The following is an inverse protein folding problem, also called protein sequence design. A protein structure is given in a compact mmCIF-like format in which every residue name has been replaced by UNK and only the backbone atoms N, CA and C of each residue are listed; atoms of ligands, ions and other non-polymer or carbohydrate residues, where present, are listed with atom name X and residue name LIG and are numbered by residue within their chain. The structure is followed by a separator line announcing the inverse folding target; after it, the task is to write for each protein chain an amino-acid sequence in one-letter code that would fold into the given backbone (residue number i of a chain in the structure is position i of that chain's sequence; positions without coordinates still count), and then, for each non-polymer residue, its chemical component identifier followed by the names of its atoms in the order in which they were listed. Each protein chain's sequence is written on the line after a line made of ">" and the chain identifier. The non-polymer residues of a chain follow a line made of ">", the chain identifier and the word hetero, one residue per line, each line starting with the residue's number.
data_IF_868592568593
#
_entry.id   IF_868592568593
#
_cell.length_a   1.000
_cell.length_b   1.000
_cell.length_c   1.000
_cell.angle_alpha   90.00
_cell.angle_beta   90.00
_cell.angle_gamma   90.00
#
_symmetry.space_group_name_H-M   'P 1'
#
loop_
_entity.id
_entity.type
_entity.pdbx_description
1 polymer ?
#
# COMPACT_ATOMS: atom_id res chain seq x y z
N UNK A 1 25.36 1.12 3.91
CA UNK A 1 24.49 0.92 4.89
C UNK A 1 23.66 0.07 4.41
N UNK A 2 22.89 0.01 3.34
CA UNK A 2 21.79 -0.48 2.70
C UNK A 2 21.29 -2.12 2.88
N UNK A 3 22.65 -3.32 3.68
CA UNK A 3 21.64 -4.38 4.04
C UNK A 3 20.86 -4.40 5.26
N UNK A 4 21.71 -3.62 6.25
CA UNK A 4 20.85 -3.12 7.70
C UNK A 4 19.35 -2.81 7.05
N UNK A 5 18.71 -2.22 6.59
CA UNK A 5 18.13 -1.20 5.79
C UNK A 5 17.06 -1.77 5.28
N UNK A 6 17.43 -3.45 4.55
CA UNK A 6 16.63 -4.33 4.16
C UNK A 6 16.35 -5.28 5.25
N UNK A 7 17.19 -5.45 6.07
CA UNK A 7 16.98 -6.27 7.09
C UNK A 7 15.69 -6.08 8.06
N UNK A 8 15.64 -4.23 8.00
CA UNK A 8 14.65 -4.63 9.16
C UNK A 8 13.52 -4.37 7.83
N UNK A 9 13.91 -3.80 6.97
CA UNK A 9 12.24 -3.85 6.37
C UNK A 9 11.56 -5.39 5.69
N UNK A 10 12.43 -6.31 6.19
CA UNK A 10 12.22 -7.64 5.70
C UNK A 10 11.48 -8.22 7.47
N UNK A 11 11.65 -7.25 8.08
CA UNK A 11 11.70 -7.85 9.70
C UNK A 11 10.43 -6.60 9.81
N UNK A 12 9.93 -5.15 9.45
CA UNK A 12 8.67 -4.72 9.30
C UNK A 12 8.04 -5.54 8.80
N UNK A 13 7.97 -5.91 7.84
CA UNK A 13 6.79 -7.00 7.09
C UNK A 13 6.18 -7.98 7.62
N UNK A 14 6.99 -8.29 8.71
CA UNK A 14 6.21 -9.68 9.95
C UNK A 14 5.62 -8.88 11.12
N UNK A 15 5.70 -7.51 10.48
CA UNK A 15 5.17 -6.49 11.91
C UNK A 15 3.90 -6.79 11.71
N UNK A 16 3.24 -6.60 10.72
CA UNK A 16 1.49 -6.59 10.07
C UNK A 16 0.98 -7.76 10.40
N UNK A 17 1.45 -9.13 10.02
CA UNK A 17 0.75 -10.27 10.49
C UNK A 17 0.88 -11.14 11.40
N UNK A 18 2.06 -10.55 12.40
CA UNK A 18 2.23 -10.30 14.33
C UNK A 18 1.25 -9.52 14.79
N UNK A 19 0.80 -8.42 14.42
CA UNK A 19 -0.02 -7.70 14.90
C UNK A 19 -1.66 -8.48 14.75
N UNK A 20 -1.88 -8.65 13.52
CA UNK A 20 -2.95 -9.20 13.21
C UNK A 20 -3.25 -10.03 14.30
N UNK A 21 -2.20 -11.67 14.49
CA UNK A 21 -2.55 -12.50 15.10
C UNK A 21 -2.56 -12.13 16.34
N UNK A 22 -2.05 -11.27 16.97
CA UNK A 22 -2.26 -10.39 18.46
C UNK A 22 -3.22 -9.46 18.64
N UNK A 23 -3.77 -9.24 17.85
CA UNK A 23 -5.35 -8.40 17.92
C UNK A 23 -6.52 -9.44 17.79
N UNK A 24 -6.08 -10.32 17.07
CA UNK A 24 -7.28 -11.56 16.67
C UNK A 24 -8.09 -10.85 16.00
N UNK A 25 -9.66 -11.46 15.58
CA UNK A 25 -10.32 -11.30 15.03
C UNK A 25 -11.69 -10.25 15.95
N UNK A 26 -10.72 -8.95 16.24
CA UNK A 26 -11.46 -7.89 17.29
C UNK A 26 -11.79 -6.81 16.22
N UNK A 27 -13.09 -7.01 15.22
CA UNK A 27 -13.43 -6.42 14.54
C UNK A 27 -13.57 -4.72 14.34
N UNK A 28 -13.41 -4.18 15.69
CA UNK A 28 -13.22 -3.00 16.25
C UNK A 28 -11.76 -2.21 15.63
N UNK A 29 -10.68 -2.99 16.53
CA UNK A 29 -9.77 -2.48 15.89
C UNK A 29 -9.03 -2.57 14.78
N UNK A 30 -9.26 -3.22 14.27
CA UNK A 30 -9.39 -3.67 12.72
C UNK A 30 -9.77 -2.51 11.85
N UNK A 31 -10.93 -2.10 11.77
CA UNK A 31 -11.50 -1.31 11.71
C UNK A 31 -11.68 0.43 11.59
N UNK A 32 -10.79 0.55 13.14
CA UNK A 32 -9.73 1.96 13.51
C UNK A 32 -8.36 1.58 12.61
N UNK A 33 -7.98 0.49 12.69
CA UNK A 33 -6.62 0.36 11.82
C UNK A 33 -6.77 0.93 10.36
N UNK A 34 -7.61 0.42 9.61
CA UNK A 34 -8.31 0.66 8.14
C UNK A 34 -8.54 2.04 8.02
N UNK A 35 -9.22 2.70 9.00
CA UNK A 35 -9.53 3.88 9.05
C UNK A 35 -8.34 5.01 9.03
N UNK A 36 -7.20 4.39 10.14
CA UNK A 36 -6.29 4.67 10.09
C UNK A 36 -5.18 5.25 9.02
N UNK A 37 -5.33 3.94 8.42
CA UNK A 37 -4.57 3.82 6.96
C UNK A 37 -4.59 4.39 5.92
N UNK A 38 -6.61 4.65 5.75
CA UNK A 38 -6.60 5.42 4.51
C UNK A 38 -6.55 6.68 4.97
N UNK A 39 -6.73 7.37 6.58
CA UNK A 39 -6.69 8.67 6.45
C UNK A 39 -5.16 9.15 6.10
N UNK A 40 -3.93 8.38 6.92
CA UNK A 40 -2.74 8.13 6.53
C UNK A 40 -2.31 8.41 4.80
N UNK A 41 -2.51 7.40 4.30
CA UNK A 41 -2.74 7.33 2.89
C UNK A 41 -3.07 8.54 2.27
N UNK A 42 -4.28 8.88 2.11
CA UNK A 42 -5.15 10.02 1.56
C UNK A 42 -4.36 11.63 2.17
N UNK A 43 -3.84 11.85 3.73
CA UNK A 43 -3.07 12.70 4.06
C UNK A 43 -1.63 12.90 3.43
N UNK A 44 -1.12 11.56 2.75
CA UNK A 44 -0.03 11.53 2.63
C UNK A 44 -0.03 11.69 1.09
N UNK A 45 -0.62 11.16 0.31
CA UNK A 45 -1.08 11.19 -1.19
C UNK A 45 -1.37 12.56 -1.80
N UNK A 46 -2.39 13.30 -0.61
CA UNK A 46 -2.95 14.98 -0.99
C UNK A 46 -1.81 15.93 -0.34
N UNK A 47 -0.89 15.60 0.44
CA UNK A 47 0.03 16.74 0.94
C UNK A 47 1.48 16.47 0.44
N UNK A 48 2.15 15.11 0.00
CA UNK A 48 3.04 15.10 -0.61
C UNK A 48 3.08 15.29 -2.25
N UNK A 49 2.73 13.63 -2.49
CA UNK A 49 2.59 13.38 -3.99
C UNK A 49 1.56 14.17 -4.46
N UNK A 50 -0.11 14.58 -4.44
CA UNK A 50 -0.30 15.35 -5.60
C UNK A 50 0.39 16.52 -5.52
N UNK A 51 1.02 17.06 -4.70
CA UNK A 51 1.58 18.52 -4.92
C UNK A 51 2.57 18.45 -5.56
N UNK A 52 3.67 17.68 -5.77
CA UNK A 52 4.67 16.93 -6.63
C UNK A 52 4.49 16.83 -7.69
N UNK A 53 3.02 16.09 -7.97
CA UNK A 53 2.54 15.46 -9.27
C UNK A 53 2.38 16.81 -10.10
N UNK A 54 1.54 17.44 -9.21
CA UNK A 54 1.07 18.77 -9.96
C UNK A 54 2.68 19.53 -10.69
N UNK A 55 3.10 20.10 -10.19
CA UNK A 55 4.91 20.34 -10.03
C UNK A 55 5.45 19.41 -11.54
N UNK A 56 5.42 18.70 -11.31
CA UNK A 56 6.25 17.91 -12.77
C UNK A 56 5.75 17.57 -13.45
N UNK A 57 4.03 17.32 -13.45
CA UNK A 57 3.48 16.79 -14.79
C UNK A 57 1.98 17.82 -15.24
N UNK A 58 2.13 18.92 -14.33
CA UNK A 58 0.82 19.55 -14.43
C UNK A 58 -0.52 19.31 -14.28
N UNK A 59 -1.17 19.87 -15.02
CA UNK A 59 -3.49 19.28 -14.89
C UNK A 59 -3.05 17.60 -15.19
N UNK A 60 -1.75 16.82 -16.21
CA UNK A 60 -2.05 15.83 -16.05
C UNK A 60 -2.27 14.67 -14.91
N UNK A 61 -1.52 15.35 -14.12
CA UNK A 61 -1.87 14.78 -12.14
C UNK A 61 -3.02 14.38 -11.94
N UNK A 62 -4.60 15.20 -12.06
CA UNK A 62 -5.56 15.02 -12.14
C UNK A 62 -6.57 13.84 -12.90
N UNK A 63 -6.20 13.28 -13.80
CA UNK A 63 -6.82 12.18 -14.43
C UNK A 63 -5.84 10.87 -14.07
N UNK A 64 -4.77 11.28 -13.47
CA UNK A 64 -3.69 9.91 -13.19
C UNK A 64 -4.40 9.94 -11.82
N UNK A 65 -4.53 10.88 -10.88
CA UNK A 65 -4.86 10.71 -9.18
C UNK A 65 -6.55 10.49 -9.52
N UNK A 66 -7.63 10.84 -10.50
CA UNK A 66 -8.56 9.83 -10.26
C UNK A 66 -8.50 8.22 -11.22
N UNK A 67 -7.74 8.38 -11.75
CA UNK A 67 -7.27 6.73 -12.06
C UNK A 67 -6.95 5.75 -11.37
N UNK A 68 -5.96 6.55 -10.24
CA UNK A 68 -5.29 5.52 -8.83
C UNK A 68 -6.59 5.23 -8.25
N UNK A 69 -7.81 6.07 -7.75
CA UNK A 69 -9.00 6.13 -7.37
C UNK A 69 -10.10 5.35 -7.82
N UNK A 70 -9.78 5.11 -9.15
CA UNK A 70 -11.07 4.51 -9.81
C UNK A 70 -10.18 2.94 -10.04
N UNK A 71 -8.90 2.32 -10.02
CA UNK A 71 -8.54 0.99 -10.15
C UNK A 71 -9.32 0.36 -9.11
N UNK A 72 -8.82 0.43 -7.83
CA UNK A 72 -9.36 -0.47 -6.77
C UNK A 72 -11.02 -0.79 -7.14
N UNK A 73 -11.37 -0.04 -7.40
CA UNK A 73 -12.77 0.26 -7.10
C UNK A 73 -13.69 -0.55 -8.35
N UNK A 74 -13.30 -0.25 -9.66
CA UNK A 74 -13.49 -1.38 -10.27
C UNK A 74 -12.85 -2.53 -10.52
N UNK A 75 -11.46 -2.99 -9.90
CA UNK A 75 -11.55 -4.08 -9.67
C UNK A 75 -11.89 -4.82 -8.57
N UNK A 76 -12.81 -4.17 -7.79
CA UNK A 76 -13.70 -5.03 -6.91
C UNK A 76 -14.56 -5.21 -7.46
N UNK A 77 -15.61 -4.56 -8.28
CA UNK A 77 -16.97 -4.37 -9.21
C UNK A 77 -16.39 -5.91 -9.94
N UNK A 78 -15.22 -6.28 -10.58
CA UNK A 78 -15.19 -7.03 -11.51
C UNK A 78 -15.27 -8.73 -10.86
N UNK A 79 -14.85 -8.88 -9.15
CA UNK A 79 -14.77 -9.82 -8.44
C UNK A 79 -16.04 -9.99 -7.94
N UNK A 80 -17.08 -9.27 -7.75
CA UNK A 80 -18.38 -9.57 -7.24
C UNK A 80 -19.12 -11.22 -7.16
N UNK A 81 -18.23 -11.70 -8.22
CA UNK A 81 -18.75 -13.08 -8.89
C UNK A 81 -18.16 -14.14 -7.91
N UNK A 82 -17.13 -14.52 -7.20
CA UNK A 82 -16.58 -15.56 -6.83
C UNK A 82 -16.48 -15.83 -5.27
N UNK A 83 -17.19 -15.86 -4.53
CA UNK A 83 -17.51 -15.89 -3.14
C UNK A 83 -16.27 -16.92 -2.26
N UNK A 84 -15.67 -17.93 -2.92
CA UNK A 84 -14.95 -18.25 -2.14
C UNK A 84 -13.45 -18.79 -2.57
N UNK A 85 -13.23 -17.62 -3.83
CA UNK A 85 -11.60 -18.29 -4.27
C UNK A 85 -11.01 -16.58 -4.08
N UNK A 86 -11.46 -15.69 -3.60
CA UNK A 86 -11.31 -13.99 -3.27
C UNK A 86 -10.09 -13.96 -2.44
N UNK A 87 -10.61 -14.98 -1.42
CA UNK A 87 -9.69 -14.38 -0.25
C UNK A 87 -8.16 -14.50 -0.24
N UNK A 88 -7.95 -15.60 -1.04
CA UNK A 88 -6.41 -16.33 -1.24
C UNK A 88 -5.85 -15.21 -2.61
N UNK A 89 -6.59 -15.19 -3.31
CA UNK A 89 -5.96 -13.93 -4.49
C UNK A 89 -5.87 -12.65 -4.23
N UNK A 90 -6.67 -12.03 -3.02
CA UNK A 90 -6.74 -10.89 -2.74
C UNK A 90 -5.38 -10.67 -1.73
N UNK A 91 -4.99 -11.99 -0.68
CA UNK A 91 -3.77 -12.16 -0.22
C UNK A 91 -2.18 -12.03 -1.21
N UNK A 92 -2.75 -13.00 -1.85
CA UNK A 92 -1.45 -13.04 -3.38
C UNK A 92 -1.41 -11.45 -4.03
N UNK A 93 -2.10 -10.94 -4.32
CA UNK A 93 -2.31 -9.37 -4.46
C UNK A 93 -1.68 -8.33 -3.90
N UNK A 94 -2.17 -8.61 -2.47
CA UNK A 94 -1.60 -7.75 -1.47
C UNK A 94 -0.05 -7.87 -0.65
N UNK A 95 0.34 -9.37 -0.88
CA UNK A 95 1.87 -9.54 -0.62
C UNK A 95 2.54 -9.48 -1.74
N UNK A 96 2.12 -9.52 -3.34
CA UNK A 96 3.09 -9.13 -4.65
C UNK A 96 3.17 -7.77 -4.51
N UNK A 97 2.17 -6.75 -4.16
CA UNK A 97 2.36 -5.32 -4.33
C UNK A 97 2.89 -4.69 -2.48
N UNK A 98 2.92 -5.80 -1.58
CA UNK A 98 4.06 -5.04 -0.68
C UNK A 98 5.70 -5.79 -0.97
N UNK A 99 5.86 -6.56 -1.67
CA UNK A 99 6.89 -7.23 -2.44
C UNK A 99 7.71 -6.10 -2.96
N UNK A 100 6.99 -5.70 -4.31
CA UNK A 100 6.94 -4.80 -5.39
C UNK A 100 7.56 -3.01 -4.36
N UNK A 101 6.41 -2.60 -3.76
CA UNK A 101 7.01 -1.66 -2.57
C UNK A 101 7.86 -1.92 -2.38
N UNK A 102 8.58 -2.56 -1.15
CA UNK A 102 9.82 -2.75 -0.51
C UNK A 102 10.91 -2.97 -1.56
N UNK A 103 10.73 -3.91 -3.05
CA UNK A 103 11.53 -4.01 -3.78
C UNK A 103 11.72 -2.37 -4.05
N UNK A 104 10.99 -2.01 -4.79
CA UNK A 104 11.36 0.04 -5.26
C UNK A 104 11.86 0.81 -4.42
N UNK A 105 11.65 0.56 -2.97
CA UNK A 105 12.13 1.61 -2.01
C UNK A 105 13.45 1.05 -1.12
N UNK A 106 14.14 -0.16 -1.24
CA UNK A 106 15.16 -0.55 -1.71
C UNK A 106 16.20 -0.47 -3.18
N UNK A 107 15.55 0.15 -4.01
CA UNK A 107 16.07 0.46 -5.20
C UNK A 107 16.73 1.76 -5.24
N UNK A 108 15.31 2.62 -4.71
CA UNK A 108 15.71 4.40 -4.57
C UNK A 108 16.99 4.42 -3.40
N UNK A 109 17.21 3.51 -2.31
CA UNK A 109 17.78 3.76 -1.80
C UNK A 109 19.26 3.53 -1.99
N UNK A 110 19.69 2.38 -2.68
CA UNK A 110 20.87 2.10 -3.38
C UNK A 110 21.22 3.20 -5.28
N UNK A 111 20.71 3.68 -5.15
CA UNK A 111 20.31 4.70 -6.04
C UNK A 111 20.52 6.32 -5.34
N UNK A 112 20.23 6.05 -3.94
CA UNK A 112 20.83 7.55 -3.48
C UNK A 112 21.90 7.20 -2.42
N UNK A 113 22.64 5.98 -2.80
CA UNK A 113 24.09 5.80 -2.16
C UNK A 113 24.68 6.24 -0.93
N UNK A 114 23.58 6.02 0.27
CA UNK A 114 24.28 5.56 1.56
C UNK A 114 24.10 4.18 1.82
#
# INVERSE_FOLDING_TARGET
>A
MGFNLLFLALAALFVGPLTLRIVGERRQILRFLDGLILVSVAGLVLGVFLPHAWATIGIAALPLFAGGLVVPTLAERLRHGVSNRVHSATVLVGVSALVLHAVTDGIGLAESGE
#
